data_IF_246029937698
#
_entry.id   IF_246029937698
#
_cell.length_a   1.000
_cell.length_b   1.000
_cell.length_c   1.000
_cell.angle_alpha   90.00
_cell.angle_beta   90.00
_cell.angle_gamma   90.00
#
_symmetry.space_group_name_H-M   'P 1'
#
loop_
_entity.id
_entity.type
_entity.pdbx_description
1 polymer ?
#
# COMPACT_ATOMS: atom_id res chain seq x y z
N UNK A 1 15.84 8.04 -10.38
CA UNK A 1 15.40 9.03 -10.42
C UNK A 1 14.80 10.23 -11.18
N UNK A 2 14.55 10.52 -12.20
CA UNK A 2 14.45 10.95 -13.53
C UNK A 2 13.09 11.03 -13.64
N UNK A 3 12.33 9.74 -13.76
CA UNK A 3 10.69 9.60 -14.02
C UNK A 3 9.79 9.93 -12.36
N UNK A 4 10.59 10.54 -11.39
CA UNK A 4 9.76 10.36 -9.83
C UNK A 4 10.26 11.29 -9.08
N UNK A 5 11.24 12.58 -9.47
CA UNK A 5 11.79 13.43 -9.48
C UNK A 5 11.48 14.27 -7.82
N UNK A 6 10.10 13.93 -7.02
CA UNK A 6 9.58 14.33 -6.31
C UNK A 6 9.16 13.48 -4.80
N UNK A 7 10.06 12.71 -5.12
CA UNK A 7 9.95 11.08 -4.22
C UNK A 7 11.07 10.62 -3.74
N UNK A 8 11.68 11.29 -2.84
CA UNK A 8 13.08 11.18 -2.38
C UNK A 8 13.17 9.91 -1.32
N UNK A 9 12.06 10.01 -0.72
CA UNK A 9 12.22 8.60 0.26
C UNK A 9 12.34 7.90 -0.79
N UNK A 10 11.57 7.35 -1.64
CA UNK A 10 11.36 6.33 -2.70
C UNK A 10 12.90 6.01 -3.36
N UNK A 11 13.52 7.46 -3.46
CA UNK A 11 15.05 6.93 -4.25
C UNK A 11 15.63 6.48 -3.33
N UNK A 12 15.94 6.94 -1.90
CA UNK A 12 17.00 6.63 -0.96
C UNK A 12 16.45 5.28 -0.52
N UNK A 13 14.96 4.64 -0.74
CA UNK A 13 14.97 2.93 -0.28
C UNK A 13 15.50 2.00 -1.19
N UNK A 14 15.28 2.57 -2.81
CA UNK A 14 15.65 2.27 -4.18
C UNK A 14 17.25 2.12 -3.98
N UNK A 15 17.65 3.24 -3.43
CA UNK A 15 19.26 3.00 -3.93
C UNK A 15 20.13 1.98 -2.92
N UNK A 16 19.73 1.77 -1.36
CA UNK A 16 19.83 1.33 -0.18
C UNK A 16 19.96 -0.14 -1.05
N UNK A 17 18.61 -0.80 -1.27
CA UNK A 17 18.44 -1.74 -1.79
C UNK A 17 19.47 -2.00 -2.61
N UNK A 18 19.23 -1.56 -3.85
CA UNK A 18 19.87 -2.14 -4.91
C UNK A 18 22.01 -2.34 -4.73
N UNK A 19 21.87 -0.89 -3.95
CA UNK A 19 23.29 -1.72 -3.30
C UNK A 19 23.41 -2.53 -2.53
N UNK A 20 22.78 -2.83 -1.56
CA UNK A 20 22.60 -4.52 -1.05
C UNK A 20 22.78 -5.36 -2.08
N UNK A 21 22.10 -5.32 -2.94
CA UNK A 21 22.00 -6.72 -3.95
C UNK A 21 23.08 -6.40 -5.20
N UNK A 22 23.95 -5.15 -4.85
CA UNK A 22 24.82 -5.18 -6.12
C UNK A 22 26.14 -6.74 -6.28
N UNK A 23 26.49 -7.35 -5.10
CA UNK A 23 27.10 -8.59 -5.79
C UNK A 23 26.07 -9.52 -6.33
N UNK A 24 24.96 -9.52 -6.28
CA UNK A 24 24.71 -10.92 -6.47
C UNK A 24 23.97 -10.44 -8.41
N UNK A 25 23.68 -9.00 -8.29
CA UNK A 25 23.28 -8.20 -9.90
C UNK A 25 24.74 -8.88 -10.44
N UNK A 26 25.65 -8.05 -10.46
CA UNK A 26 27.13 -8.07 -10.82
C UNK A 26 27.41 -9.55 -11.36
N UNK A 27 27.45 -10.57 -10.48
CA UNK A 27 27.75 -11.99 -10.97
C UNK A 27 26.46 -12.62 -11.67
N UNK A 28 25.44 -12.18 -12.45
CA UNK A 28 24.39 -12.38 -13.12
C UNK A 28 23.69 -11.51 -14.01
N UNK A 29 24.99 -10.08 -14.37
CA UNK A 29 23.99 -9.26 -15.32
C UNK A 29 23.64 -8.93 -16.27
N UNK A 30 24.72 -10.40 -17.51
CA UNK A 30 23.77 -10.64 -18.61
C UNK A 30 22.35 -10.98 -18.39
N UNK A 31 21.90 -12.27 -17.54
CA UNK A 31 20.49 -13.09 -17.22
C UNK A 31 20.24 -11.56 -16.82
N UNK A 32 19.86 -11.09 -15.95
CA UNK A 32 19.14 -9.72 -15.51
C UNK A 32 18.80 -8.96 -16.60
N UNK A 33 19.94 -8.06 -16.86
CA UNK A 33 19.60 -7.56 -17.85
C UNK A 33 19.05 -7.94 -19.10
N UNK A 34 18.67 -9.33 -19.52
CA UNK A 34 17.88 -9.45 -20.46
C UNK A 34 16.62 -9.57 -20.51
N UNK A 35 16.44 -9.63 -19.29
CA UNK A 35 15.17 -9.43 -18.67
C UNK A 35 14.22 -8.03 -18.33
N UNK A 36 15.59 -6.96 -18.27
CA UNK A 36 15.06 -5.86 -17.46
C UNK A 36 14.78 -6.23 -15.78
N UNK A 37 15.50 -6.78 -15.08
CA UNK A 37 14.42 -7.34 -13.67
C UNK A 37 15.07 -5.97 -13.13
N UNK A 38 15.92 -5.11 -12.75
CA UNK A 38 15.63 -3.93 -11.76
C UNK A 38 15.04 -2.99 -12.46
N UNK A 39 15.27 -2.89 -13.54
CA UNK A 39 13.64 -1.52 -14.18
C UNK A 39 12.37 -2.28 -13.30
N UNK A 40 12.21 -3.82 -13.85
CA UNK A 40 10.57 -4.04 -13.10
C UNK A 40 11.07 -4.02 -11.44
N UNK A 41 12.11 -4.22 -11.20
CA UNK A 41 12.06 -4.34 -9.34
C UNK A 41 11.70 -3.05 -9.20
N UNK A 42 12.32 -1.67 -9.58
CA UNK A 42 12.04 -0.54 -9.46
C UNK A 42 10.65 0.21 -9.64
N UNK A 43 9.79 -0.47 -10.86
CA UNK A 43 8.43 0.15 -10.98
C UNK A 43 7.42 -0.62 -10.33
N UNK A 44 6.19 0.03 -9.68
CA UNK A 44 4.94 -0.46 -9.16
C UNK A 44 4.13 -1.19 -10.20
N UNK A 45 3.50 -2.26 -10.44
CA UNK A 45 2.91 -3.03 -10.99
C UNK A 45 1.56 -2.22 -11.40
N UNK A 46 1.12 -1.50 -10.16
CA UNK A 46 0.00 -0.12 -10.02
C UNK A 46 0.16 0.47 -9.12
N UNK A 47 -0.31 1.65 -9.17
CA UNK A 47 -0.64 2.87 -8.23
C UNK A 47 -2.17 3.12 -8.72
N UNK A 48 -2.83 3.45 -7.34
CA UNK A 48 -4.27 3.99 -6.94
C UNK A 48 -4.18 4.63 -6.30
N UNK A 49 -5.36 6.05 -6.64
CA UNK A 49 -5.08 7.04 -6.11
C UNK A 49 -6.63 7.90 -5.81
N UNK A 50 -7.12 7.87 -4.90
CA UNK A 50 -8.69 7.90 -4.68
C UNK A 50 -8.89 8.99 -3.67
N UNK A 51 -10.09 9.67 -4.17
CA UNK A 51 -10.83 10.47 -2.89
C UNK A 51 -11.83 9.92 -1.97
N UNK A 52 -11.35 10.16 -0.67
CA UNK A 52 -11.96 10.00 0.19
C UNK A 52 -13.04 10.69 1.44
N UNK A 53 -14.00 11.07 0.58
CA UNK A 53 -15.11 11.96 1.56
C UNK A 53 -15.69 11.47 2.88
N UNK A 54 -15.83 12.01 3.69
CA UNK A 54 -16.23 11.38 4.99
C UNK A 54 -16.79 12.95 6.14
N UNK A 55 -17.79 12.51 6.89
CA UNK A 55 -17.68 13.81 7.79
C UNK A 55 -18.26 13.17 8.77
N UNK A 56 -18.09 14.31 9.60
CA UNK A 56 -17.22 14.58 11.06
C UNK A 56 -18.41 14.32 11.88
N UNK A 57 -17.95 14.53 13.59
CA UNK A 57 -19.59 14.32 14.17
C UNK A 57 -20.23 15.55 14.33
N UNK A 58 -19.31 17.28 13.97
CA UNK A 58 -20.36 18.09 13.49
C UNK A 58 -21.28 18.28 12.51
N UNK A 59 -21.22 17.61 11.69
CA UNK A 59 -21.82 17.28 10.28
C UNK A 59 -21.43 17.97 8.95
N UNK A 60 -19.77 18.33 9.47
CA UNK A 60 -18.65 19.00 8.34
C UNK A 60 -17.98 17.83 7.47
N UNK A 61 -18.09 18.28 6.10
CA UNK A 61 -17.77 17.17 5.22
C UNK A 61 -16.15 17.46 5.16
N UNK A 62 -15.49 16.21 5.02
CA UNK A 62 -14.17 16.41 5.11
C UNK A 62 -13.67 15.72 3.66
N UNK A 63 -12.31 16.18 3.33
CA UNK A 63 -11.27 15.08 1.82
C UNK A 63 -10.41 14.91 2.35
N UNK A 64 -9.99 13.69 2.41
CA UNK A 64 -8.68 13.01 2.21
C UNK A 64 -8.42 12.15 0.89
N UNK A 65 -6.97 11.66 0.99
CA UNK A 65 -6.70 11.23 -0.16
C UNK A 65 -6.06 9.84 0.40
N UNK A 66 -6.89 8.95 -0.92
CA UNK A 66 -6.89 7.34 -0.48
C UNK A 66 -5.35 6.80 -1.39
N UNK A 67 -4.66 6.05 -0.73
CA UNK A 67 -3.88 5.04 -1.71
C UNK A 67 -3.71 3.59 -1.49
N UNK A 68 -3.47 3.48 -2.80
CA UNK A 68 -2.53 1.49 -2.89
C UNK A 68 -1.85 1.67 -3.88
N UNK A 69 -0.69 0.81 -3.38
CA UNK A 69 0.45 0.72 -4.22
C UNK A 69 0.15 -1.18 -4.79
N UNK A 70 0.03 -0.94 -5.65
CA UNK A 70 0.12 -3.17 -5.88
C UNK A 70 1.56 -2.96 -6.41
N UNK A 71 2.62 -3.63 -5.57
CA UNK A 71 3.90 -3.24 -6.35
C UNK A 71 4.75 -4.54 -7.00
N UNK A 72 4.63 -5.35 -6.78
CA UNK A 72 4.75 -6.94 -7.52
C UNK A 72 4.15 -7.94 -6.81
N UNK A 73 3.72 -9.00 -7.78
CA UNK A 73 3.30 -10.55 -7.70
C UNK A 73 3.73 -11.04 -7.93
N UNK A 74 5.33 -10.82 -8.70
CA UNK A 74 6.14 -12.39 -9.04
C UNK A 74 5.90 -13.57 -8.51
N UNK A 75 5.57 -13.20 -7.10
CA UNK A 75 5.59 -14.61 -5.74
C UNK A 75 4.32 -14.70 -5.44
N UNK A 76 3.60 -14.15 -5.63
CA UNK A 76 1.42 -14.34 -4.78
C UNK A 76 1.23 -12.66 -5.04
N UNK A 77 0.13 -12.93 -4.72
CA UNK A 77 -0.83 -11.90 -4.29
C UNK A 77 -0.31 -10.77 -3.65
N UNK A 78 -0.93 -9.27 -3.82
CA UNK A 78 0.08 -7.79 -2.99
C UNK A 78 -0.59 -8.31 -1.54
N UNK A 79 0.15 -8.01 -0.42
CA UNK A 79 0.46 -8.14 0.98
C UNK A 79 0.84 -6.99 1.33
N UNK A 80 0.15 -6.64 2.00
CA UNK A 80 0.99 -5.10 2.89
C UNK A 80 -0.54 -4.52 3.64
N UNK A 81 0.42 -3.30 4.53
CA UNK A 81 -0.90 -2.96 5.64
C UNK A 81 -0.93 -1.66 4.73
N UNK A 82 -2.27 -0.70 5.61
CA UNK A 82 -2.50 0.53 5.08
C UNK A 82 -1.75 1.64 6.41
N UNK A 83 -1.02 2.79 5.44
CA UNK A 83 -0.78 3.51 7.29
C UNK A 83 -1.87 5.04 6.89
N UNK A 84 -2.46 5.03 8.38
CA UNK A 84 -3.64 6.12 8.61
C UNK A 84 -2.61 7.30 9.05
N UNK A 85 -1.71 8.45 8.55
CA UNK A 85 -1.26 9.32 8.98
C UNK A 85 -1.34 10.57 8.15
N UNK A 86 -0.66 12.13 8.55
CA UNK A 86 -1.19 13.05 7.93
C UNK A 86 0.26 13.12 6.88
N UNK A 87 0.94 12.62 7.20
CA UNK A 87 2.79 13.00 6.65
C UNK A 87 2.70 12.02 4.81
N UNK A 88 1.19 10.78 4.85
CA UNK A 88 1.12 9.91 3.81
C UNK A 88 0.78 10.73 2.69
N UNK A 89 1.45 10.26 1.59
CA UNK A 89 2.06 10.87 -0.15
C UNK A 89 1.89 9.50 -0.65
N UNK A 90 2.30 9.48 -2.18
CA UNK A 90 2.10 8.36 -2.69
C UNK A 90 3.37 8.23 -3.20
N UNK A 91 4.70 8.83 -2.58
CA UNK A 91 6.11 8.70 -2.67
C UNK A 91 6.23 7.78 -1.40
N UNK A 92 5.75 8.20 -0.20
CA UNK A 92 6.13 7.26 0.94
C UNK A 92 5.21 6.08 0.96
N UNK A 93 3.87 5.84 0.14
CA UNK A 93 3.26 4.92 0.25
C UNK A 93 3.96 3.58 -0.90
N UNK A 94 5.06 4.47 -1.90
CA UNK A 94 5.42 3.72 -2.91
C UNK A 94 6.83 3.12 -2.46
N UNK A 95 7.42 4.19 -1.60
CA UNK A 95 8.86 3.44 -1.05
C UNK A 95 8.27 2.29 -0.29
N UNK A 96 7.23 2.54 1.12
CA UNK A 96 6.95 1.38 1.79
C UNK A 96 6.50 0.23 0.94
N UNK A 97 6.12 0.26 0.02
CA UNK A 97 5.57 -0.85 -0.88
C UNK A 97 6.60 -1.49 -1.53
N UNK A 98 7.74 -0.75 -1.84
CA UNK A 98 8.87 -1.53 -2.23
C UNK A 98 9.50 -2.25 -1.46
N UNK A 99 9.84 -1.75 0.09
CA UNK A 99 10.40 -2.33 0.71
C UNK A 99 9.46 -3.84 1.47
N UNK A 100 8.02 -3.95 1.01
CA UNK A 100 7.05 -4.84 1.46
C UNK A 100 7.61 -6.03 0.48
N UNK A 101 8.16 -5.38 -0.59
CA UNK A 101 8.48 -6.72 -1.92
C UNK A 101 9.37 -7.72 -1.18
N UNK A 102 10.47 -6.98 -0.56
CA UNK A 102 11.54 -7.60 -0.09
C UNK A 102 11.18 -8.65 1.07
N UNK A 103 10.88 -7.64 2.20
CA UNK A 103 10.49 -7.91 3.57
C UNK A 103 9.78 -9.26 3.21
N UNK A 104 8.43 -9.29 2.00
CA UNK A 104 7.24 -10.62 2.14
C UNK A 104 8.29 -11.79 1.77
N UNK A 105 9.51 -11.44 0.65
CA UNK A 105 10.02 -12.35 0.20
C UNK A 105 11.20 -13.61 0.90
N UNK A 106 10.89 -12.47 1.89
CA UNK A 106 12.40 -13.45 2.70
C UNK A 106 11.11 -14.37 3.96
N UNK A 107 9.82 -14.28 4.03
CA UNK A 107 8.95 -15.50 4.29
C UNK A 107 8.86 -16.51 3.81
N UNK A 108 9.16 -16.99 2.85
CA UNK A 108 9.21 -17.68 2.30
C UNK A 108 7.67 -18.47 1.54
N UNK A 109 7.02 -17.38 2.15
CA UNK A 109 5.69 -17.58 1.51
C UNK A 109 5.09 -17.19 0.13
N UNK A 110 3.95 -17.35 -0.45
CA UNK A 110 3.65 -17.15 -1.81
C UNK A 110 3.09 -15.83 -2.11
N UNK A 111 3.36 -14.90 -1.44
CA UNK A 111 2.92 -13.64 -1.16
C UNK A 111 3.90 -12.60 -1.97
N UNK A 112 2.76 -11.44 -2.83
CA UNK A 112 4.06 -10.11 -3.00
C UNK A 112 4.01 -9.33 -2.15
N UNK A 113 3.99 -7.88 -2.63
CA UNK A 113 4.06 -6.80 -1.90
C UNK A 113 3.41 -5.52 -2.55
N UNK A 114 2.23 -4.94 -1.65
CA UNK A 114 1.67 -3.71 -1.50
C UNK A 114 1.60 -3.13 -0.36
N UNK A 115 1.22 -1.63 -0.37
CA UNK A 115 1.11 -0.95 0.54
C UNK A 115 -0.07 0.48 0.08
N UNK A 116 -1.01 0.90 1.24
CA UNK A 116 -2.19 1.62 0.98
C UNK A 116 -1.89 2.70 2.09
N UNK A 117 -2.86 3.76 2.14
CA UNK A 117 -2.72 4.61 3.10
C UNK A 117 -3.48 5.76 2.42
N UNK A 118 -3.61 6.59 3.53
CA UNK A 118 -4.16 7.55 3.44
C UNK A 118 -3.71 9.01 4.62
N UNK A 119 -3.57 10.37 3.89
CA UNK A 119 -3.15 11.47 4.80
C UNK A 119 -4.30 11.74 6.09
N UNK A 120 -5.05 10.90 6.54
CA UNK A 120 -6.25 11.12 7.28
C UNK A 120 -5.26 10.60 8.63
N UNK A 121 -5.47 11.81 9.59
CA UNK A 121 -5.60 11.40 11.43
C UNK A 121 -6.43 10.92 12.13
N UNK A 122 -5.91 9.66 12.62
CA UNK A 122 -7.21 9.18 13.32
C UNK A 122 -6.66 10.09 15.13
N UNK A 123 -5.91 10.36 15.15
CA UNK A 123 -5.55 10.71 16.36
C UNK A 123 -6.84 11.84 16.62
N UNK A 124 -7.76 11.72 18.27
CA UNK A 124 -8.59 12.74 18.45
C UNK A 124 -9.85 13.08 17.05
N UNK A 125 -9.72 11.48 16.90
CA UNK A 125 -11.12 11.51 16.34
C UNK A 125 -12.26 10.63 17.13
N UNK A 126 -13.20 10.68 16.79
CA UNK A 126 -14.49 9.84 17.41
C UNK A 126 -14.45 7.88 16.94
N UNK A 127 -14.72 7.57 17.37
CA UNK A 127 -15.08 6.07 16.66
C UNK A 127 -16.07 6.32 15.67
N UNK A 128 -17.25 6.99 15.38
CA UNK A 128 -17.89 7.41 14.61
C UNK A 128 -17.58 8.02 13.10
N UNK A 129 -16.49 8.92 13.55
CA UNK A 129 -15.52 9.64 12.85
C UNK A 129 -14.80 8.51 11.86
N UNK A 130 -13.84 7.73 12.30
CA UNK A 130 -12.98 6.61 12.43
C UNK A 130 -13.72 5.78 11.35
N UNK A 131 -14.91 5.39 11.54
CA UNK A 131 -15.94 4.37 11.10
C UNK A 131 -16.11 4.98 9.59
N UNK A 132 -16.71 6.26 9.77
CA UNK A 132 -17.09 7.27 8.43
C UNK A 132 -15.88 7.41 7.55
N UNK A 133 -14.82 7.45 7.57
CA UNK A 133 -13.50 7.39 6.93
C UNK A 133 -13.18 6.09 6.63
N UNK A 134 -13.12 4.91 7.28
CA UNK A 134 -13.04 3.51 7.28
C UNK A 134 -13.79 2.79 5.75
N UNK A 135 -15.16 3.47 6.39
CA UNK A 135 -16.22 2.85 5.48
C UNK A 135 -15.95 3.88 3.57
N UNK A 136 -15.52 4.73 3.97
CA UNK A 136 -15.59 5.62 2.69
C UNK A 136 -14.45 5.18 2.16
N UNK A 137 -13.24 4.79 2.44
CA UNK A 137 -12.06 4.69 2.17
C UNK A 137 -12.04 3.40 1.70
N UNK A 138 -12.87 2.60 2.13
CA UNK A 138 -12.52 0.92 2.01
C UNK A 138 -14.07 0.87 0.52
N UNK A 139 -14.23 1.46 0.40
CA UNK A 139 -15.38 1.79 -0.62
C UNK A 139 -15.11 1.97 -2.15
N UNK A 140 -13.74 2.94 -2.03
CA UNK A 140 -13.40 2.82 -3.22
C UNK A 140 -11.91 1.48 -3.29
N UNK A 141 -12.02 1.46 -2.16
CA UNK A 141 -10.01 0.55 -1.86
C UNK A 141 -11.00 -0.89 -2.29
N UNK A 142 -12.44 -1.49 -2.18
CA UNK A 142 -12.86 -3.15 -2.36
C UNK A 142 -12.74 -3.55 -3.97
N UNK A 143 -12.75 -2.43 -4.51
CA UNK A 143 -12.91 -2.82 -6.51
C UNK A 143 -10.90 -3.28 -6.73
N UNK A 144 -10.37 -3.20 -5.66
CA UNK A 144 -9.24 -3.52 -6.35
C UNK A 144 -8.23 -4.54 -5.36
N UNK A 145 -8.98 -5.09 -4.42
CA UNK A 145 -8.64 -5.95 -3.17
C UNK A 145 -9.36 -7.71 -2.96
N UNK A 146 -8.87 -7.99 -2.30
CA UNK A 146 -9.10 -9.78 -2.49
C UNK A 146 -8.47 -10.86 -2.45
N UNK A 147 -9.08 -11.62 -1.80
CA UNK A 147 -8.25 -12.65 -1.02
C UNK A 147 -7.26 -13.50 -1.72
N UNK A 148 -6.80 -13.25 -3.06
CA UNK A 148 -6.20 -14.30 -4.22
C UNK A 148 -5.46 -12.88 -5.33
N UNK A 149 -5.94 -11.40 -4.87
CA UNK A 149 -5.61 -10.64 -4.97
C UNK A 149 -4.54 -9.66 -4.89
N UNK A 150 -4.77 -8.69 -3.28
CA UNK A 150 -4.49 -8.23 -2.81
C UNK A 150 -4.82 -8.28 -1.55
N UNK A 151 -4.47 -8.58 -0.38
CA UNK A 151 -4.46 -8.58 0.53
C UNK A 151 -4.41 -7.51 1.77
N UNK A 152 -4.91 -6.06 2.18
CA UNK A 152 -4.35 -5.82 3.39
C UNK A 152 -3.81 -5.91 4.66
N UNK A 153 -3.56 -5.56 5.59
CA UNK A 153 -3.19 -5.41 6.75
C UNK A 153 -3.02 -3.94 8.17
N UNK A 154 -2.54 -4.24 9.45
CA UNK A 154 -2.82 -2.99 10.05
C UNK A 154 -1.27 -2.65 9.54
N UNK A 155 -1.17 -1.42 9.96
CA UNK A 155 0.03 -0.24 10.02
C UNK A 155 -0.04 0.47 10.98
N UNK A 156 0.65 1.88 11.04
CA UNK A 156 0.59 3.25 11.36
C UNK A 156 -0.66 3.80 11.36
N UNK A 157 -1.35 4.65 12.94
CA UNK A 157 -2.61 4.76 12.45
C UNK A 157 -3.53 3.70 12.43
N UNK A 158 -3.68 2.37 12.17
CA UNK A 158 -4.21 1.55 11.71
C UNK A 158 -4.15 -0.42 12.54
N UNK A 159 -5.44 -0.32 13.60
CA UNK A 159 -5.47 -1.22 14.29
C UNK A 159 -6.22 -2.19 13.82
N UNK A 160 -6.56 -2.75 15.18
CA UNK A 160 -7.90 -3.95 15.10
C UNK A 160 -9.13 -3.50 14.52
N UNK A 161 -9.44 -1.97 15.47
CA UNK A 161 -10.47 -0.94 15.42
C UNK A 161 -10.91 -1.30 14.22
N UNK A 162 -9.89 -0.27 13.00
CA UNK A 162 -9.74 0.29 12.06
C UNK A 162 -10.08 -0.74 10.80
N UNK A 163 -9.69 -1.89 11.05
CA UNK A 163 -9.59 -2.75 10.24
C UNK A 163 -11.02 -3.77 10.49
N UNK A 164 -11.13 -3.47 11.53
CA UNK A 164 -12.92 -4.33 11.96
C UNK A 164 -13.76 -3.40 10.65
N UNK A 165 -13.87 -2.17 11.16
CA UNK A 165 -14.60 -1.11 10.13
C UNK A 165 -14.31 -1.49 8.17
N UNK A 166 -12.90 -1.39 8.38
CA UNK A 166 -12.77 -1.82 6.69
C UNK A 166 -13.30 -3.06 6.15
N UNK A 167 -13.01 -3.93 6.55
CA UNK A 167 -13.67 -5.29 6.63
C UNK A 167 -15.11 -5.67 6.84
N UNK A 168 -16.03 -4.57 7.36
CA UNK A 168 -17.34 -4.40 7.89
C UNK A 168 -17.79 -3.60 6.64
N UNK A 169 -16.87 -2.87 6.00
CA UNK A 169 -17.62 -2.08 4.93
C UNK A 169 -17.26 -3.34 3.72
N UNK A 170 -16.18 -3.91 3.36
CA UNK A 170 -15.65 -4.76 2.60
C UNK A 170 -16.85 -5.90 2.12
N UNK A 171 -16.88 -6.31 3.29
CA UNK A 171 -18.02 -7.54 3.55
C UNK A 171 -20.07 -7.18 2.96
N UNK A 172 -19.91 -5.57 3.57
CA UNK A 172 -21.25 -5.06 3.01
C UNK A 172 -21.12 -4.82 1.17
N UNK A 173 -20.29 -4.84 0.42
CA UNK A 173 -20.03 -3.94 -0.79
C UNK A 173 -20.00 -6.13 -1.48
N UNK A 174 -19.08 -6.94 -1.17
CA UNK A 174 -18.85 -7.81 -2.18
C UNK A 174 -19.78 -9.09 -1.85
N UNK A 175 -20.32 -8.94 -1.01
CA UNK A 175 -21.25 -10.02 -0.09
C UNK A 175 -20.45 -11.08 -0.21
N UNK A 176 -19.26 -11.28 0.69
CA UNK A 176 -18.02 -12.39 0.75
C UNK A 176 -17.96 -12.24 2.33
N UNK A 177 -17.03 -13.53 2.91
CA UNK A 177 -16.99 -13.68 4.46
C UNK A 177 -14.99 -13.36 4.00
N UNK A 178 -14.47 -13.44 2.96
CA UNK A 178 -13.35 -13.78 3.16
C UNK A 178 -12.52 -12.42 2.40
N UNK A 179 -11.26 -12.44 2.80
CA UNK A 179 -10.60 -11.38 2.85
C UNK A 179 -9.41 -10.60 3.33
#
# INVERSE_FOLDING_TARGET
MQKNPAEPEFHQAVKEVLESLRPVIEANEEKYRKVALLERMVEPERQIKFRVPWVDDKGQAHVNTGYRVQFNSAIGPYKGGIRLHPSVNIGIIKFLGFEQVFKNSLTSLPIGGGKGGSDFDPKGKSDREIMAFCQSFMTELCKYIGADTDVPAGDIGTGAREIGFMFGQYKRIRGVYEG
#
